data_IF_200196998448
#
_entry.id   IF_200196998448
#
_cell.length_a   1.000
_cell.length_b   1.000
_cell.length_c   1.000
_cell.angle_alpha   90.00
_cell.angle_beta   90.00
_cell.angle_gamma   90.00
#
_symmetry.space_group_name_H-M   'P 1'
#
loop_
_entity.id
_entity.type
_entity.pdbx_description
1 polymer ?
#
# COMPACT_ATOMS: atom_id res chain seq x y z
N UNK A 1 -33.88 23.89 32.73
CA UNK A 1 -32.71 23.43 32.53
C UNK A 1 -32.79 23.63 30.60
N UNK A 2 -32.92 24.03 29.80
CA UNK A 2 -32.51 23.55 28.27
C UNK A 2 -31.86 23.22 27.72
N UNK A 3 -31.42 21.74 27.81
CA UNK A 3 -30.74 21.17 27.23
C UNK A 3 -30.67 21.64 25.36
N UNK A 4 -30.05 22.52 24.92
CA UNK A 4 -29.91 22.88 23.65
C UNK A 4 -29.16 21.85 23.22
N UNK A 5 -29.94 20.72 22.36
CA UNK A 5 -29.49 19.12 21.41
C UNK A 5 -27.99 19.92 20.61
N UNK A 6 -26.85 20.10 20.44
CA UNK A 6 -26.22 20.57 19.10
C UNK A 6 -26.49 19.58 18.21
N UNK A 7 -27.09 19.75 17.32
CA UNK A 7 -26.80 18.96 15.95
C UNK A 7 -25.56 19.38 15.25
N UNK A 8 -25.06 18.60 15.75
CA UNK A 8 -23.72 18.80 14.32
C UNK A 8 -23.56 17.70 13.55
N UNK A 9 -24.29 18.10 13.05
CA UNK A 9 -24.24 16.54 11.76
C UNK A 9 -22.98 18.55 10.98
N UNK A 10 -21.63 17.65 11.31
CA UNK A 10 -21.01 18.36 10.29
C UNK A 10 -20.87 17.43 9.54
N UNK A 11 -21.28 18.44 8.53
CA UNK A 11 -20.89 17.77 7.07
C UNK A 11 -19.54 17.99 6.63
N UNK A 12 -18.56 17.12 6.83
CA UNK A 12 -17.45 16.52 6.65
C UNK A 12 -17.49 15.85 5.04
N UNK A 13 -17.43 17.11 4.41
CA UNK A 13 -16.98 16.87 3.02
C UNK A 13 -16.09 16.16 2.33
N UNK A 14 -16.66 15.17 2.46
CA UNK A 14 -15.30 14.03 1.89
C UNK A 14 -15.26 14.44 0.12
N UNK A 15 -13.99 15.11 -0.04
CA UNK A 15 -13.75 14.91 -1.17
C UNK A 15 -12.98 13.64 -1.60
N UNK A 16 -14.12 12.96 -2.99
CA UNK A 16 -13.77 11.78 -2.93
C UNK A 16 -11.64 11.84 -3.71
N UNK A 17 -11.04 10.90 -2.80
CA UNK A 17 -9.89 11.31 -3.14
C UNK A 17 -9.48 10.79 -4.73
N UNK A 18 -8.68 11.76 -5.24
CA UNK A 18 -8.53 11.75 -6.14
C UNK A 18 -7.74 10.47 -7.16
N UNK A 19 -7.91 9.69 -8.12
CA UNK A 19 -7.19 8.47 -8.71
C UNK A 19 -6.12 8.54 -8.37
N UNK A 20 -5.05 9.58 -8.12
CA UNK A 20 -3.64 9.12 -8.10
C UNK A 20 -3.27 8.99 -6.78
N UNK A 21 -4.39 9.76 -5.97
CA UNK A 21 -3.78 9.08 -4.22
C UNK A 21 -4.75 8.00 -4.14
N UNK A 22 -5.52 7.57 -4.47
CA UNK A 22 -6.39 6.16 -4.33
C UNK A 22 -5.14 5.19 -5.12
N UNK A 23 -4.39 5.42 -6.22
CA UNK A 23 -3.31 4.55 -6.39
C UNK A 23 -1.94 4.65 -5.86
N UNK A 24 -1.31 5.74 -5.36
CA UNK A 24 -0.58 5.83 -3.84
C UNK A 24 -0.91 4.96 -2.82
N UNK A 25 -2.42 4.90 -2.57
CA UNK A 25 -2.39 4.15 -1.23
C UNK A 25 -2.24 2.73 -1.55
N UNK A 26 -2.82 2.40 -2.47
CA UNK A 26 -2.90 1.27 -2.80
C UNK A 26 -1.95 0.37 -3.26
N UNK A 27 -0.64 1.32 -3.73
CA UNK A 27 0.76 1.05 -3.40
C UNK A 27 1.60 0.71 -2.12
N UNK A 28 1.11 1.84 -1.06
CA UNK A 28 1.40 1.72 -0.19
C UNK A 28 0.93 0.23 0.89
N UNK A 29 -0.81 0.01 0.59
CA UNK A 29 -1.22 -1.19 0.99
C UNK A 29 -0.79 -2.47 0.56
N UNK A 30 -0.19 -2.51 -0.54
CA UNK A 30 0.92 -3.61 -0.82
C UNK A 30 2.09 -3.78 -0.27
N UNK A 31 2.48 -2.50 -0.14
CA UNK A 31 4.02 -2.72 0.43
C UNK A 31 4.15 -3.00 2.46
N UNK A 32 3.22 -2.84 2.52
CA UNK A 32 2.76 -3.16 3.82
C UNK A 32 2.12 -4.56 4.60
N UNK A 33 0.89 -5.41 3.26
CA UNK A 33 0.89 -6.28 3.23
C UNK A 33 2.22 -7.47 3.00
N UNK A 34 2.66 -7.21 1.78
CA UNK A 34 4.20 -7.70 1.67
C UNK A 34 4.78 -7.96 3.00
N UNK A 35 5.08 -6.80 3.57
CA UNK A 35 6.37 -6.44 5.16
C UNK A 35 5.31 -7.57 5.89
N UNK A 36 3.83 -7.94 6.01
CA UNK A 36 2.98 -8.63 7.29
C UNK A 36 3.18 -9.68 6.56
N UNK A 37 3.05 -10.16 5.17
CA UNK A 37 3.37 -11.79 4.70
C UNK A 37 4.81 -12.23 4.86
N UNK A 38 5.90 -11.45 4.59
CA UNK A 38 7.17 -11.79 5.04
C UNK A 38 7.50 -12.03 6.38
N UNK A 39 6.83 -11.47 7.56
CA UNK A 39 6.91 -11.29 8.68
C UNK A 39 6.73 -12.93 8.80
N UNK A 40 5.29 -13.31 8.78
CA UNK A 40 4.52 -14.72 9.04
C UNK A 40 5.25 -15.74 8.56
N UNK A 41 5.87 -15.28 6.96
CA UNK A 41 6.62 -16.53 6.69
C UNK A 41 7.50 -17.09 7.77
N UNK A 42 8.31 -15.80 7.93
CA UNK A 42 9.33 -16.38 9.22
C UNK A 42 9.31 -16.70 10.58
N UNK A 43 7.90 -17.24 10.82
CA UNK A 43 7.26 -17.55 12.08
C UNK A 43 7.00 -18.96 11.84
N UNK A 44 6.88 -19.21 10.16
CA UNK A 44 6.02 -20.60 10.28
C UNK A 44 7.26 -21.74 9.70
N UNK A 45 6.50 -23.21 10.30
CA UNK A 45 7.75 -23.98 9.86
C UNK A 45 6.65 -25.04 8.73
N UNK A 46 5.44 -25.33 8.94
CA UNK A 46 4.59 -26.41 8.01
C UNK A 46 4.80 -25.84 6.73
N UNK A 47 5.07 -26.67 5.86
CA UNK A 47 5.82 -26.47 4.75
C UNK A 47 4.90 -26.26 3.45
N UNK A 48 3.48 -26.49 3.20
CA UNK A 48 2.45 -26.26 2.92
C UNK A 48 2.09 -24.40 2.79
N UNK A 49 2.46 -24.04 4.36
CA UNK A 49 1.60 -22.83 4.51
C UNK A 49 2.95 -22.02 3.94
N UNK A 50 4.46 -22.78 4.22
CA UNK A 50 5.50 -21.36 3.45
C UNK A 50 5.41 -20.95 2.08
N UNK A 51 5.15 -22.32 1.50
CA UNK A 51 4.57 -22.46 -0.15
C UNK A 51 3.66 -21.26 -0.31
N UNK A 52 2.51 -21.38 0.15
CA UNK A 52 1.31 -20.55 0.43
C UNK A 52 2.03 -18.78 0.56
N UNK A 53 2.65 -19.04 1.35
CA UNK A 53 3.40 -17.78 1.32
C UNK A 53 3.98 -16.85 0.21
N UNK A 54 5.09 -17.80 -0.08
CA UNK A 54 5.93 -17.43 -1.28
C UNK A 54 4.54 -17.13 -2.64
N UNK A 55 4.11 -17.78 -2.63
CA UNK A 55 2.77 -17.74 -3.81
C UNK A 55 1.87 -16.33 -3.67
N UNK A 56 2.01 -15.88 -2.23
CA UNK A 56 1.09 -14.80 -1.91
C UNK A 56 2.12 -13.35 -2.27
N UNK A 57 3.64 -13.44 -1.82
CA UNK A 57 4.21 -12.79 -1.92
C UNK A 57 5.00 -12.53 -3.59
N UNK A 58 4.76 -13.08 -4.06
CA UNK A 58 4.74 -13.10 -5.57
C UNK A 58 3.94 -12.89 -6.31
N UNK A 59 2.85 -12.55 -6.00
CA UNK A 59 1.28 -11.97 -6.17
C UNK A 59 1.67 -10.73 -5.93
N UNK A 60 1.53 -10.41 -4.64
CA UNK A 60 1.96 -9.02 -4.59
C UNK A 60 2.94 -8.65 -4.51
N UNK A 61 3.90 -8.95 -5.40
CA UNK A 61 5.17 -8.20 -5.87
C UNK A 61 4.73 -7.94 -7.44
N UNK A 62 3.85 -8.88 -8.41
CA UNK A 62 3.57 -8.90 -9.26
C UNK A 62 2.60 -7.28 -9.39
N UNK A 63 1.49 -7.25 -8.48
CA UNK A 63 0.75 -6.32 -8.38
C UNK A 63 1.55 -4.73 -8.07
N UNK A 64 2.39 -5.27 -7.32
CA UNK A 64 2.82 -3.55 -7.27
C UNK A 64 4.01 -3.33 -7.98
N UNK A 65 4.65 -4.39 -9.41
CA UNK A 65 5.50 -3.86 -10.26
C UNK A 65 4.31 -3.41 -11.51
N UNK A 66 3.07 -3.56 -11.44
CA UNK A 66 1.92 -3.09 -11.99
C UNK A 66 1.82 -1.47 -11.70
N UNK A 67 1.27 -1.89 -10.71
CA UNK A 67 1.07 -0.68 -9.91
C UNK A 67 2.26 1.09 -10.34
N UNK A 68 3.10 0.24 -9.94
CA UNK A 68 4.53 1.55 -10.53
C UNK A 68 4.49 1.80 -11.92
N UNK A 69 4.57 0.63 -12.88
CA UNK A 69 4.45 0.95 -13.99
C UNK A 69 3.37 2.11 -14.68
N UNK A 70 1.79 1.50 -13.84
CA UNK A 70 1.14 2.51 -14.39
C UNK A 70 1.01 3.92 -13.46
N UNK A 71 1.63 3.91 -12.29
CA UNK A 71 2.36 4.94 -11.88
C UNK A 71 3.29 6.66 -12.60
N UNK A 72 4.08 5.16 -13.19
CA UNK A 72 4.81 6.33 -14.14
C UNK A 72 4.50 6.57 -15.60
N UNK A 73 3.55 5.88 -15.71
CA UNK A 73 2.87 6.41 -17.65
C UNK A 73 1.63 7.24 -16.93
N UNK A 74 1.67 7.70 -15.98
CA UNK A 74 0.39 8.82 -15.33
C UNK A 74 1.21 9.73 -14.87
N UNK A 75 2.89 10.01 -14.53
CA UNK A 75 3.75 10.90 -14.37
C UNK A 75 3.17 10.46 -12.94
N UNK A 76 2.88 10.28 -11.81
CA UNK A 76 2.76 10.35 -10.60
C UNK A 76 3.99 10.00 -9.74
N UNK A 77 4.77 9.12 -10.31
CA UNK A 77 6.25 8.77 -9.81
C UNK A 77 7.04 9.40 -10.79
N UNK A 78 7.77 10.77 -9.96
CA UNK A 78 8.53 11.33 -10.53
C UNK A 78 10.37 10.31 -9.91
N UNK A 79 10.93 9.72 -10.66
CA UNK A 79 12.15 8.98 -10.08
C UNK A 79 12.87 9.51 -9.01
N UNK A 80 12.42 8.63 -8.44
CA UNK A 80 13.18 9.04 -7.17
C UNK A 80 14.87 8.40 -7.51
N UNK A 81 15.75 8.43 -8.37
CA UNK A 81 16.53 7.59 -7.87
C UNK A 81 17.81 8.52 -7.18
N UNK A 82 17.75 7.47 -6.40
CA UNK A 82 18.98 7.79 -5.24
C UNK A 82 19.11 6.04 -4.96
N UNK A 83 19.63 5.49 -6.07
CA UNK A 83 20.43 4.43 -5.92
C UNK A 83 21.94 5.64 -5.62
N UNK A 84 22.45 5.71 -4.38
CA UNK A 84 23.75 5.45 -4.08
C UNK A 84 24.30 4.31 -3.88
N UNK A 85 24.91 4.25 -5.58
CA UNK A 85 26.18 2.95 -5.23
C UNK A 85 26.96 4.01 -4.16
N UNK A 86 26.97 3.08 -3.02
CA UNK A 86 28.27 2.98 -2.56
C UNK A 86 29.44 2.63 -3.02
N UNK A 87 30.08 2.97 -3.76
CA UNK A 87 31.81 2.74 -4.17
C UNK A 87 32.65 3.98 -2.80
N UNK A 88 32.74 2.44 -1.87
CA UNK A 88 34.07 2.81 -1.09
C UNK A 88 34.68 1.96 -0.61
#
# INVERSE_FOLDING_TARGET
MDIKCPNLFETKQTSTPSEQEQLMKYINDINNQMKTTEQNLNLVTDEYLIDSYIYELTALNKRYQYCIKRAKKEGIVAFSCTDKVSAQ
#
